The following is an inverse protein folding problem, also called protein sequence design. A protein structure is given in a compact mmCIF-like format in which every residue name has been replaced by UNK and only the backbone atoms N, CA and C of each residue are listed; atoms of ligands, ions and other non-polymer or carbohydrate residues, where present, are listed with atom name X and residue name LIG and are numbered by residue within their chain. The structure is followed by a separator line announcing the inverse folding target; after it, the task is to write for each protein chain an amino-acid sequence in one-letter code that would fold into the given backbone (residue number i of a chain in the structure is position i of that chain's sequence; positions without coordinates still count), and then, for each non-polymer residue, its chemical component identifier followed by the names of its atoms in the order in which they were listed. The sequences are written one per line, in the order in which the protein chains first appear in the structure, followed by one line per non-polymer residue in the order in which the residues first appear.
data_IF_239073136572
#
_entry.id   IF_239073136572
#
_cell.length_a   1.000
_cell.length_b   1.000
_cell.length_c   1.000
_cell.angle_alpha   90.00
_cell.angle_beta   90.00
_cell.angle_gamma   90.00
#
_symmetry.space_group_name_H-M   'P 1'
#
loop_
_entity.id
_entity.type
_entity.pdbx_description
1 polymer ?
#
# COMPACT_ATOMS: atom_id res chain seq x y z
N UNK A 1 -46.92 -13.31 -25.39
CA UNK A 1 -46.30 -14.33 -25.07
C UNK A 1 -45.44 -13.80 -26.16
N UNK A 2 -44.39 -13.08 -26.02
CA UNK A 2 -43.50 -12.18 -26.93
C UNK A 2 -42.24 -13.10 -26.88
N UNK A 3 -41.70 -13.89 -28.24
CA UNK A 3 -40.45 -13.92 -28.06
C UNK A 3 -39.30 -12.78 -28.94
N UNK A 4 -38.77 -12.38 -28.42
CA UNK A 4 -37.41 -11.68 -28.71
C UNK A 4 -36.77 -12.78 -29.17
N UNK A 5 -36.27 -12.65 -30.63
CA UNK A 5 -35.23 -12.62 -31.02
C UNK A 5 -33.99 -11.72 -30.73
N UNK A 6 -32.70 -11.91 -30.58
CA UNK A 6 -31.21 -11.82 -30.31
C UNK A 6 -30.77 -12.06 -31.03
N UNK A 7 -30.47 -10.82 -31.79
CA UNK A 7 -29.44 -10.94 -32.86
C UNK A 7 -28.10 -10.60 -32.41
N UNK A 8 -26.79 -11.11 -33.09
CA UNK A 8 -25.49 -10.64 -32.32
C UNK A 8 -25.35 -9.63 -33.25
N UNK A 9 -24.34 -8.82 -32.24
CA UNK A 9 -23.90 -7.75 -33.15
C UNK A 9 -22.75 -7.00 -32.07
N UNK A 10 -21.39 -6.52 -33.26
CA UNK A 10 -20.08 -5.87 -32.18
C UNK A 10 -19.79 -7.02 -31.25
N UNK A 11 -18.99 -7.63 -31.83
CA UNK A 11 -17.51 -7.79 -31.17
C UNK A 11 -16.63 -6.24 -31.27
N UNK A 12 -16.29 -6.03 -30.05
CA UNK A 12 -15.62 -5.28 -29.45
C UNK A 12 -13.96 -5.51 -29.50
N UNK A 13 -12.98 -5.09 -30.18
CA UNK A 13 -12.03 -5.16 -30.52
C UNK A 13 -11.61 -4.57 -29.33
N UNK A 14 -10.99 -5.81 -28.35
CA UNK A 14 -10.29 -5.41 -27.24
C UNK A 14 -8.97 -4.80 -27.38
N UNK A 15 -8.59 -3.72 -27.54
CA UNK A 15 -6.90 -3.21 -27.83
C UNK A 15 -6.26 -4.22 -26.46
N UNK A 16 -6.12 -5.37 -27.34
CA UNK A 16 -4.60 -5.60 -26.53
C UNK A 16 -3.55 -5.01 -26.34
N UNK A 17 -2.78 -4.67 -25.51
CA UNK A 17 -1.35 -4.03 -25.45
C UNK A 17 -0.89 -5.04 -25.82
N UNK A 18 0.28 -4.19 -27.40
CA UNK A 18 1.75 -4.77 -27.58
C UNK A 18 1.90 -5.63 -26.53
N UNK A 19 2.25 -7.06 -27.02
CA UNK A 19 2.56 -7.71 -25.92
C UNK A 19 4.21 -7.30 -26.31
N UNK A 20 4.24 -7.07 -25.01
CA UNK A 20 5.86 -6.67 -24.17
C UNK A 20 6.80 -8.36 -24.66
N UNK A 21 7.82 -7.97 -24.73
CA UNK A 21 8.86 -9.74 -25.42
C UNK A 21 8.36 -10.54 -24.30
N UNK A 22 8.39 -11.91 -24.27
CA UNK A 22 8.43 -12.42 -23.00
C UNK A 22 9.56 -11.89 -22.39
N UNK A 23 9.62 -11.77 -21.11
CA UNK A 23 10.51 -11.22 -20.07
C UNK A 23 10.51 -12.91 -19.74
N UNK A 24 12.14 -13.22 -20.12
CA UNK A 24 12.87 -14.80 -19.91
C UNK A 24 12.58 -14.98 -18.60
N UNK A 25 12.10 -15.94 -17.87
CA UNK A 25 12.49 -16.94 -16.86
C UNK A 25 13.23 -16.30 -15.63
N UNK A 26 13.37 -15.86 -14.43
CA UNK A 26 14.09 -15.68 -13.37
C UNK A 26 15.47 -16.73 -13.69
N UNK A 27 15.03 -17.96 -13.81
CA UNK A 27 16.05 -19.39 -13.81
C UNK A 27 16.94 -18.95 -15.31
N UNK A 28 16.11 -18.77 -16.75
CA UNK A 28 16.54 -18.56 -17.91
C UNK A 28 17.42 -17.53 -17.94
N UNK A 29 17.61 -16.31 -16.87
CA UNK A 29 18.31 -15.49 -17.04
C UNK A 29 19.34 -15.62 -16.27
N UNK A 30 19.59 -16.54 -15.40
CA UNK A 30 20.82 -16.93 -14.85
C UNK A 30 21.47 -18.11 -14.91
N UNK A 31 20.97 -19.25 -16.00
CA UNK A 31 22.17 -19.98 -16.61
C UNK A 31 23.33 -19.25 -17.45
N UNK A 32 23.75 -17.57 -17.21
CA UNK A 32 24.66 -17.33 -18.00
C UNK A 32 24.69 -15.84 -17.21
N UNK A 33 23.98 -15.45 -16.13
CA UNK A 33 24.38 -14.13 -15.57
C UNK A 33 23.92 -14.29 -14.18
N UNK A 34 24.76 -14.31 -13.15
CA UNK A 34 24.52 -14.37 -11.45
C UNK A 34 23.80 -12.71 -11.56
N UNK A 35 23.53 -11.86 -12.24
CA UNK A 35 23.03 -10.71 -11.61
C UNK A 35 21.60 -10.55 -12.04
N UNK A 36 20.56 -10.62 -11.25
CA UNK A 36 19.75 -9.36 -11.98
C UNK A 36 20.08 -8.15 -12.14
N UNK A 37 19.07 -7.71 -13.42
CA UNK A 37 19.74 -7.06 -14.83
C UNK A 37 20.10 -6.41 -14.08
N UNK A 38 21.40 -5.04 -14.71
CA UNK A 38 22.10 -4.10 -14.28
C UNK A 38 21.00 -3.26 -14.53
N UNK A 39 20.17 -2.61 -13.34
CA UNK A 39 19.85 -1.25 -13.84
C UNK A 39 21.18 -0.25 -13.60
N UNK A 40 21.52 0.47 -14.59
CA UNK A 40 23.02 0.46 -14.90
C UNK A 40 23.44 1.42 -14.19
N UNK A 41 24.80 1.10 -13.76
CA UNK A 41 25.77 1.98 -13.16
C UNK A 41 24.93 3.27 -12.54
N UNK A 42 24.40 3.57 -11.50
CA UNK A 42 24.20 5.02 -11.23
C UNK A 42 23.55 5.89 -12.27
N UNK A 43 22.49 5.29 -12.46
CA UNK A 43 22.04 6.42 -13.74
C UNK A 43 20.75 6.84 -12.31
N UNK A 44 20.76 8.00 -11.53
CA UNK A 44 19.86 8.28 -10.98
C UNK A 44 18.31 8.28 -12.06
N UNK A 45 17.48 7.34 -11.14
CA UNK A 45 16.77 6.96 -12.06
C UNK A 45 15.71 8.30 -12.01
N UNK A 46 14.79 8.74 -13.05
CA UNK A 46 14.12 9.67 -13.25
C UNK A 46 13.31 10.03 -12.49
N UNK A 47 13.76 11.25 -11.86
CA UNK A 47 12.87 11.91 -10.56
C UNK A 47 11.95 12.61 -10.73
N UNK A 48 11.09 10.96 -10.36
CA UNK A 48 9.70 11.22 -10.66
C UNK A 48 8.55 12.03 -10.53
N UNK A 49 8.80 13.17 -10.38
CA UNK A 49 7.62 14.37 -9.90
C UNK A 49 7.95 15.17 -8.42
N UNK A 50 6.85 16.02 -8.31
CA UNK A 50 7.14 16.46 -7.04
C UNK A 50 7.02 15.04 -5.80
N UNK A 51 8.13 15.14 -4.93
CA UNK A 51 8.53 14.12 -3.92
C UNK A 51 7.14 13.42 -3.18
N UNK A 52 6.92 12.24 -2.77
CA UNK A 52 5.83 11.36 -2.30
C UNK A 52 4.96 12.04 -1.43
N UNK A 53 3.99 12.14 -1.43
CA UNK A 53 2.80 13.14 -0.69
C UNK A 53 2.43 12.17 0.14
N UNK A 54 2.82 10.89 0.78
CA UNK A 54 2.94 10.35 1.94
C UNK A 54 4.65 10.35 2.19
N UNK A 55 4.20 10.90 3.63
CA UNK A 55 5.85 10.37 4.29
C UNK A 55 5.91 9.70 5.62
N UNK A 56 6.95 8.85 5.65
CA UNK A 56 7.28 7.69 6.66
C UNK A 56 6.94 7.68 7.99
N UNK A 57 6.75 7.18 8.77
CA UNK A 57 6.81 7.71 10.38
C UNK A 57 7.95 7.22 11.04
N UNK A 58 8.59 7.54 12.05
CA UNK A 58 9.72 6.92 12.89
C UNK A 58 9.56 5.23 12.78
N UNK A 59 10.59 4.93 12.90
CA UNK A 59 10.95 3.50 12.85
C UNK A 59 9.86 2.85 14.26
N UNK A 60 8.99 1.72 13.96
CA UNK A 60 8.15 1.29 14.90
C UNK A 60 8.68 0.79 15.47
N UNK A 61 8.45 0.40 16.75
CA UNK A 61 9.20 -0.47 18.16
C UNK A 61 8.45 -1.73 17.58
N UNK A 62 9.11 -3.39 18.35
CA UNK A 62 8.52 -4.84 18.18
C UNK A 62 6.66 -4.93 18.45
N UNK A 63 6.60 -4.47 19.45
CA UNK A 63 5.36 -4.31 19.71
C UNK A 63 4.11 -3.86 19.06
N UNK A 64 4.48 -2.62 17.85
CA UNK A 64 3.98 -2.47 17.22
C UNK A 64 3.46 -2.87 15.69
N UNK A 65 4.13 -4.23 15.50
CA UNK A 65 4.50 -4.86 14.39
C UNK A 65 3.71 -5.94 14.47
N UNK A 66 2.35 -5.88 14.26
CA UNK A 66 1.29 -6.92 13.37
C UNK A 66 0.86 -7.45 12.32
N UNK A 67 0.26 -8.09 11.93
CA UNK A 67 0.13 -8.52 10.29
C UNK A 67 -1.11 -8.09 10.11
N UNK A 68 -1.73 -7.17 10.14
CA UNK A 68 -3.11 -6.22 9.44
C UNK A 68 -2.71 -4.92 9.55
N UNK A 69 -1.47 -4.59 9.94
CA UNK A 69 -0.62 -3.03 9.16
C UNK A 69 0.03 -3.23 8.00
N UNK A 70 -0.48 -2.40 7.34
CA UNK A 70 0.44 -2.19 6.11
C UNK A 70 2.20 -1.32 6.54
N UNK A 71 3.63 -1.94 6.18
CA UNK A 71 4.39 -1.39 6.45
C UNK A 71 5.25 -0.66 4.92
N UNK A 72 6.32 -0.03 5.23
CA UNK A 72 7.70 -0.14 4.33
C UNK A 72 8.69 -0.47 5.18
N UNK A 73 9.68 -1.25 4.50
CA UNK A 73 10.65 -1.74 5.31
C UNK A 73 11.98 -0.98 4.62
N UNK A 74 12.52 -0.35 5.52
CA UNK A 74 14.16 0.57 5.43
C UNK A 74 15.39 0.00 5.87
N UNK A 75 16.04 0.54 5.54
CA UNK A 75 17.28 -0.11 5.57
C UNK A 75 18.21 0.84 6.14
N UNK A 76 19.36 0.50 6.37
CA UNK A 76 20.40 1.51 7.32
C UNK A 76 20.65 2.72 6.56
N UNK A 77 20.96 2.42 4.84
CA UNK A 77 21.18 4.07 4.10
C UNK A 77 19.80 4.76 3.95
N UNK A 78 19.21 4.17 4.39
CA UNK A 78 17.21 4.84 4.31
C UNK A 78 16.94 4.72 2.89
N UNK A 79 17.42 3.43 2.57
CA UNK A 79 16.12 2.91 1.61
C UNK A 79 15.24 2.00 1.44
N UNK A 80 14.48 1.67 0.57
CA UNK A 80 13.87 1.29 0.98
C UNK A 80 13.13 0.07 0.10
N UNK A 81 12.72 -1.57 0.56
CA UNK A 81 12.14 -2.27 -0.20
C UNK A 81 11.18 -1.88 -1.05
N UNK A 82 11.49 -2.26 -2.42
CA UNK A 82 10.62 -1.40 -3.52
C UNK A 82 10.35 -3.12 -4.25
N UNK A 83 9.32 -2.73 -5.30
CA UNK A 83 8.96 -4.17 -6.46
C UNK A 83 9.39 -2.88 -7.99
N UNK A 84 10.87 -3.83 -8.63
CA UNK A 84 10.98 -3.33 -9.83
C UNK A 84 9.77 -2.66 -10.73
N UNK A 85 9.73 -1.88 -11.53
CA UNK A 85 9.15 -1.11 -12.59
C UNK A 85 7.44 -1.54 -12.00
N UNK A 86 7.19 -0.57 -11.22
CA UNK A 86 6.05 -0.97 -10.27
C UNK A 86 4.92 -2.49 -10.11
N UNK A 87 5.47 -3.52 -10.53
CA UNK A 87 5.04 -4.35 -10.41
C UNK A 87 4.79 -5.03 -12.10
N UNK A 88 4.84 -4.37 -12.89
CA UNK A 88 4.32 -4.31 -14.36
C UNK A 88 3.91 -5.52 -15.06
N UNK A 89 4.59 -6.53 -14.76
CA UNK A 89 5.14 -7.88 -15.52
C UNK A 89 4.14 -9.23 -14.24
N UNK A 90 4.50 -10.41 -14.99
CA UNK A 90 3.83 -11.05 -14.04
C UNK A 90 4.85 -11.63 -13.13
N UNK A 91 6.01 -10.92 -12.95
CA UNK A 91 6.67 -10.99 -11.68
C UNK A 91 7.59 -9.81 -11.91
N UNK A 92 8.58 -9.45 -10.25
CA UNK A 92 9.35 -8.49 -10.88
C UNK A 92 10.28 -8.21 -9.71
N UNK A 93 11.75 -7.93 -9.96
CA UNK A 93 12.78 -8.15 -9.10
C UNK A 93 12.35 -7.31 -7.75
N UNK A 94 12.81 -7.80 -6.64
CA UNK A 94 13.29 -6.73 -5.05
C UNK A 94 14.54 -5.99 -5.06
N UNK A 95 14.32 -4.71 -4.65
CA UNK A 95 15.80 -4.12 -4.71
C UNK A 95 15.04 -2.90 -3.26
N UNK A 96 16.23 -2.43 -3.01
CA UNK A 96 15.98 -1.28 -2.31
C UNK A 96 17.07 -0.02 -2.95
N UNK A 97 15.90 0.79 -2.62
CA UNK A 97 15.78 2.66 -3.36
C UNK A 97 15.95 3.39 -2.91
N UNK A 98 16.16 4.37 -2.89
CA UNK A 98 15.73 5.94 -2.07
C UNK A 98 14.13 6.28 -2.29
N UNK A 99 13.63 6.21 -0.89
CA UNK A 99 12.03 6.09 -0.77
C UNK A 99 11.48 7.59 -1.70
N UNK A 100 11.99 9.19 -1.59
CA UNK A 100 11.87 9.94 -2.19
C UNK A 100 12.28 9.47 -3.95
N UNK A 101 13.07 9.05 -4.39
CA UNK A 101 13.48 8.97 -5.81
C UNK A 101 12.75 7.60 -6.65
N UNK A 102 12.63 7.00 -5.66
CA UNK A 102 11.73 5.58 -6.14
C UNK A 102 10.51 5.37 -5.63
N UNK A 103 9.28 6.43 -5.29
CA UNK A 103 8.32 6.74 -4.28
C UNK A 103 6.94 5.67 -5.12
N UNK A 104 6.78 5.83 -6.67
CA UNK A 104 5.83 4.79 -7.37
C UNK A 104 6.30 3.23 -7.68
N UNK A 105 7.36 2.85 -6.77
CA UNK A 105 7.80 1.76 -6.73
C UNK A 105 7.42 1.37 -5.25
N UNK A 106 7.41 2.03 -4.40
CA UNK A 106 6.96 1.85 -3.23
C UNK A 106 5.57 1.16 -2.60
N UNK A 107 5.25 -0.36 -2.49
CA UNK A 107 3.99 -1.07 -1.94
C UNK A 107 3.98 -1.55 -0.94
N UNK A 108 2.93 -1.09 -0.02
CA UNK A 108 2.15 -1.56 1.00
C UNK A 108 2.70 -2.75 1.19
N UNK A 109 3.70 -3.34 2.36
CA UNK A 109 4.18 -4.81 2.70
C UNK A 109 3.33 -5.34 3.61
N UNK A 110 3.02 -6.49 3.42
CA UNK A 110 2.41 -7.29 4.89
C UNK A 110 2.75 -8.49 5.12
N UNK A 111 3.01 -8.83 6.54
CA UNK A 111 3.25 -10.10 6.57
C UNK A 111 1.82 -10.83 7.04
N UNK A 112 2.26 -12.47 6.83
CA UNK A 112 1.30 -13.37 7.07
C UNK A 112 0.99 -13.57 8.47
N UNK A 113 2.22 -13.12 9.06
CA UNK A 113 1.90 -13.20 10.53
C UNK A 113 3.05 -12.09 11.37
N UNK A 114 3.05 -11.99 12.54
CA UNK A 114 3.99 -11.41 13.33
C UNK A 114 5.35 -11.52 13.45
N UNK A 115 6.58 -10.93 12.66
CA UNK A 115 7.77 -11.72 12.19
C UNK A 115 8.51 -11.98 13.51
N UNK A 116 7.48 -10.87 14.32
CA UNK A 116 8.95 -11.08 15.82
C UNK A 116 8.62 -12.58 16.30
N UNK A 117 7.25 -12.95 16.14
CA UNK A 117 6.56 -13.95 17.14
C UNK A 117 7.07 -15.21 16.45
N UNK A 118 7.18 -15.61 14.68
CA UNK A 118 7.08 -16.42 14.08
C UNK A 118 7.44 -15.93 12.70
N UNK A 119 8.61 -16.88 11.99
CA UNK A 119 8.33 -16.76 10.50
C UNK A 119 6.99 -16.44 9.65
N UNK A 120 6.91 -15.56 8.77
CA UNK A 120 6.03 -14.86 8.17
C UNK A 120 6.57 -14.32 6.89
N UNK A 121 5.55 -14.65 6.04
CA UNK A 121 5.98 -13.93 4.88
C UNK A 121 5.79 -12.69 4.82
N UNK A 122 6.88 -12.02 3.71
CA UNK A 122 5.99 -10.74 3.05
C UNK A 122 5.42 -10.86 2.52
N UNK A 123 4.47 -9.85 2.12
CA UNK A 123 3.05 -9.72 0.59
C UNK A 123 3.00 -8.24 0.19
N UNK A 124 3.21 -8.34 -0.90
CA UNK A 124 3.02 -6.84 -2.04
C UNK A 124 1.51 -6.93 -1.92
N UNK A 125 0.79 -5.52 -1.08
CA UNK A 125 -0.60 -6.12 -1.22
C UNK A 125 -1.39 -5.71 -2.59
N UNK A 126 -0.99 -4.97 -2.91
CA UNK A 126 -1.73 -4.19 -4.59
C UNK A 126 -1.54 -5.51 -5.45
N UNK A 127 -0.91 -6.84 -5.30
CA UNK A 127 -0.80 -8.08 -5.90
C UNK A 127 -1.13 -9.10 -5.64
N UNK A 128 -0.99 -8.92 -3.99
CA UNK A 128 -1.12 -10.07 -3.17
C UNK A 128 0.16 -11.20 -3.70
N UNK A 129 1.32 -10.14 -3.88
CA UNK A 129 2.43 -11.26 -4.45
C UNK A 129 3.69 -11.62 -3.20
N UNK A 130 3.76 -12.91 -2.43
CA UNK A 130 4.64 -13.07 -1.66
C UNK A 130 6.03 -12.50 -2.26
N UNK A 131 6.92 -12.60 -1.40
CA UNK A 131 8.38 -12.37 -1.58
C UNK A 131 8.88 -14.13 -1.93
N UNK A 132 9.77 -14.05 -2.99
CA UNK A 132 10.36 -15.19 -3.37
C UNK A 132 11.73 -14.97 -3.12
N UNK A 133 12.01 -15.96 -3.01
CA UNK A 133 13.64 -16.49 -3.21
C UNK A 133 13.87 -17.24 -4.90
N UNK A 134 14.64 -16.63 -5.62
CA UNK A 134 15.30 -17.00 -6.86
C UNK A 134 16.07 -18.18 -7.04
N UNK A 135 16.13 -19.17 -6.41
CA UNK A 135 16.16 -20.46 -6.03
C UNK A 135 16.16 -20.80 -4.72
N UNK A 136 17.15 -22.20 -4.48
CA UNK A 136 17.18 -23.35 -3.63
C UNK A 136 18.50 -23.27 -2.68
N UNK A 137 19.43 -22.24 -3.42
CA UNK A 137 20.68 -22.60 -2.38
C UNK A 137 20.53 -22.35 -1.40
N UNK A 138 21.23 -22.21 -0.23
CA UNK A 138 21.51 -22.37 0.73
C UNK A 138 22.73 -21.00 1.13
N UNK A 139 23.41 -20.55 0.28
CA UNK A 139 24.52 -19.70 0.55
C UNK A 139 24.00 -18.04 -0.07
N UNK A 140 23.52 -17.75 -1.26
CA UNK A 140 22.95 -16.55 -1.68
C UNK A 140 21.61 -17.31 -3.17
N UNK A 141 21.01 -15.92 -2.90
CA UNK A 141 19.98 -16.33 -3.83
C UNK A 141 19.60 -14.59 -3.75
N UNK A 142 18.85 -14.30 -5.44
CA UNK A 142 17.96 -12.89 -5.20
C UNK A 142 16.69 -13.01 -4.73
N UNK A 143 16.02 -11.95 -4.31
CA UNK A 143 14.59 -11.63 -4.37
C UNK A 143 14.00 -11.28 -5.04
N UNK A 144 12.36 -11.44 -5.63
CA UNK A 144 11.45 -11.32 -6.01
C UNK A 144 10.37 -11.18 -5.87
N UNK A 145 9.38 -10.74 -6.36
CA UNK A 145 7.93 -10.48 -5.95
C UNK A 145 6.99 -11.42 -7.34
N UNK A 146 6.70 -12.70 -6.83
CA UNK A 146 5.69 -13.12 -7.77
C UNK A 146 4.23 -13.32 -7.22
N UNK A 147 3.18 -14.23 -8.16
CA UNK A 147 2.29 -14.83 -7.28
C UNK A 147 2.96 -16.12 -6.70
N UNK A 148 1.96 -16.43 -5.51
CA UNK A 148 2.24 -17.23 -4.93
C UNK A 148 2.67 -18.91 -5.15
N UNK A 149 1.62 -19.35 -6.25
CA UNK A 149 2.20 -20.47 -7.25
C UNK A 149 3.11 -20.48 -8.27
N UNK A 150 3.38 -19.07 -8.72
CA UNK A 150 4.91 -19.02 -9.68
C UNK A 150 5.27 -20.31 -10.06
N UNK A 151 6.35 -20.65 -9.14
CA UNK A 151 7.13 -22.20 -9.24
C UNK A 151 7.53 -22.98 -8.39
N UNK A 152 7.69 -23.87 -8.00
CA UNK A 152 8.41 -24.94 -7.07
C UNK A 152 9.46 -25.02 -6.98
N UNK A 153 10.18 -24.31 -7.61
CA UNK A 153 11.81 -23.95 -8.05
C UNK A 153 12.09 -22.75 -6.98
N UNK A 154 10.94 -21.87 -6.85
CA UNK A 154 11.52 -20.37 -6.01
C UNK A 154 10.38 -20.53 -4.80
N UNK A 155 11.31 -21.21 -4.18
CA UNK A 155 10.03 -20.92 -2.49
C UNK A 155 9.86 -19.46 -2.20
N UNK A 156 8.63 -19.57 -1.56
CA UNK A 156 8.34 -18.27 -1.09
C UNK A 156 9.23 -18.20 0.22
N UNK A 157 9.63 -16.79 0.67
CA UNK A 157 10.41 -16.56 2.54
C UNK A 157 9.84 -16.30 3.28
N UNK A 158 9.57 -16.96 4.66
CA UNK A 158 9.22 -17.09 5.57
C UNK A 158 10.28 -16.51 6.70
N UNK A 159 9.92 -15.11 6.67
CA UNK A 159 11.13 -14.35 7.54
C UNK A 159 10.74 -14.51 8.81
N UNK A 160 12.02 -14.12 9.32
CA UNK A 160 11.30 -13.89 11.01
C UNK A 160 12.70 -12.38 11.37
N UNK A 161 11.64 -11.78 11.96
CA UNK A 161 12.33 -10.47 12.70
C UNK A 161 13.20 -10.54 13.87
N UNK A 162 14.38 -10.44 13.93
CA UNK A 162 15.18 -10.51 14.38
C UNK A 162 15.22 -8.89 15.31
N UNK A 163 14.91 -8.52 16.71
CA UNK A 163 16.08 -7.41 17.02
C UNK A 163 17.37 -7.40 17.35
N UNK A 164 17.89 -6.29 17.00
CA UNK A 164 19.62 -6.09 16.71
C UNK A 164 19.47 -5.00 17.30
N UNK A 165 20.07 -4.34 17.06
CA UNK A 165 21.00 -2.66 17.88
C UNK A 165 20.39 -2.01 17.82
N UNK A 166 20.52 -0.80 19.08
CA UNK A 166 19.28 0.53 18.44
C UNK A 166 20.54 1.22 17.41
N UNK A 167 19.85 1.64 16.79
CA UNK A 167 20.92 2.93 15.83
C UNK A 167 21.04 3.83 16.69
N UNK A 168 21.79 4.99 16.17
CA UNK A 168 22.31 6.17 15.91
C UNK A 168 21.50 6.87 16.96
N UNK A 169 20.41 6.95 16.39
CA UNK A 169 19.06 7.88 17.03
C UNK A 169 18.24 6.96 18.08
N UNK A 170 18.52 5.99 18.30
CA UNK A 170 18.00 5.60 19.39
C UNK A 170 16.72 4.61 19.24
N UNK A 171 16.39 4.01 17.74
CA UNK A 171 15.72 2.96 17.17
C UNK A 171 16.09 2.01 17.30
N UNK A 172 15.01 1.19 17.20
CA UNK A 172 15.57 -0.84 17.24
C UNK A 172 15.57 -0.94 15.58
N UNK A 173 16.83 -1.67 15.41
CA UNK A 173 16.55 -2.10 14.26
C UNK A 173 16.72 -3.75 14.08
N UNK A 174 16.35 -4.16 13.00
CA UNK A 174 15.90 -5.46 12.70
C UNK A 174 17.13 -6.41 11.62
N UNK A 175 17.13 -7.53 12.16
CA UNK A 175 17.16 -8.51 10.32
C UNK A 175 16.28 -9.31 10.57
N UNK A 176 15.64 -9.23 9.15
CA UNK A 176 14.82 -10.55 8.67
C UNK A 176 15.98 -11.31 7.96
N UNK A 177 15.35 -13.21 8.92
CA UNK A 177 15.86 -14.26 8.39
C UNK A 177 15.41 -15.33 7.93
N UNK A 178 15.12 -15.60 6.91
CA UNK A 178 14.50 -17.02 6.46
C UNK A 178 15.38 -18.36 6.76
N UNK A 179 14.77 -19.34 7.35
CA UNK A 179 15.55 -20.66 7.07
C UNK A 179 15.30 -21.89 5.69
N UNK A 180 16.15 -21.47 5.07
CA UNK A 180 16.07 -22.50 3.68
C UNK A 180 16.47 -24.16 3.98
N UNK A 181 16.24 -24.94 4.19
CA UNK A 181 16.68 -26.33 4.27
C UNK A 181 18.08 -26.49 5.44
N UNK A 182 17.42 -25.74 6.38
CA UNK A 182 17.91 -25.81 7.52
C UNK A 182 19.11 -24.15 7.74
N UNK A 183 19.26 -24.28 6.74
CA UNK A 183 20.91 -22.73 6.71
C UNK A 183 19.92 -22.01 7.20
N UNK A 184 20.64 -20.96 7.83
CA UNK A 184 19.93 -19.65 8.16
C UNK A 184 20.55 -18.63 7.20
N UNK A 185 19.37 -17.45 6.32
CA UNK A 185 20.02 -17.10 5.74
C UNK A 185 19.18 -15.50 5.69
N UNK A 186 20.07 -14.09 6.14
CA UNK A 186 18.82 -13.32 6.34
C UNK A 186 19.17 -12.47 4.52
N UNK A 187 17.99 -11.61 4.80
CA UNK A 187 17.86 -10.46 3.73
C UNK A 187 18.79 -9.47 3.99
N UNK A 188 19.47 -9.11 2.87
CA UNK A 188 20.62 -8.35 2.73
C UNK A 188 20.60 -7.33 1.52
N UNK A 189 21.47 -6.39 1.66
CA UNK A 189 21.47 -5.04 0.67
C UNK A 189 22.79 -4.44 0.84
N UNK A 190 23.58 -4.37 -0.53
CA UNK A 190 24.82 -3.62 -0.49
C UNK A 190 24.49 -2.71 -0.32
N UNK A 191 26.00 -1.38 0.45
CA UNK A 191 26.04 -0.53 0.45
C UNK A 191 25.70 0.51 -1.04
N UNK A 192 24.94 1.68 -0.78
CA UNK A 192 25.47 2.55 -2.63
C UNK A 192 23.41 3.31 -2.17
N UNK A 193 23.47 4.23 -3.10
CA UNK A 193 21.70 4.84 -3.18
C UNK A 193 20.56 3.76 -4.05
N UNK A 194 20.86 2.62 -4.43
CA UNK A 194 20.37 1.62 -4.87
C UNK A 194 20.86 0.41 -4.67
N UNK A 195 20.31 -0.81 -4.40
CA UNK A 195 21.01 -2.04 -4.60
C UNK A 195 19.76 -3.24 -4.73
N UNK A 196 19.89 -4.77 -5.61
CA UNK A 196 19.28 -5.30 -5.82
C UNK A 196 18.96 -6.24 -4.18
N UNK A 197 17.60 -6.47 -4.10
CA UNK A 197 17.74 -7.16 -2.50
C UNK A 197 18.04 -8.74 -3.13
N UNK A 198 18.54 -9.30 -1.91
CA UNK A 198 18.69 -10.83 -1.88
C UNK A 198 18.74 -11.24 -0.56
N UNK A 199 19.01 -12.95 -0.38
CA UNK A 199 19.29 -13.15 1.11
C UNK A 199 21.07 -13.80 1.15
N UNK A 200 21.28 -14.04 2.05
CA UNK A 200 22.67 -14.98 2.18
C UNK A 200 22.76 -15.37 3.78
N UNK A 201 23.46 -16.29 3.86
CA UNK A 201 24.62 -17.14 5.13
C UNK A 201 25.27 -16.65 5.13
N UNK A 202 26.69 -15.75 4.25
CA UNK A 202 27.86 -15.26 4.33
C UNK A 202 27.90 -14.01 3.85
N UNK A 203 26.88 -12.82 3.63
CA UNK A 203 27.08 -11.82 3.48
C UNK A 203 26.30 -10.98 4.96
N UNK A 204 26.63 -10.06 5.45
CA UNK A 204 26.09 -9.02 6.05
C UNK A 204 24.53 -8.85 5.90
N UNK A 205 23.98 -9.18 7.15
CA UNK A 205 22.50 -8.68 6.90
C UNK A 205 22.14 -7.42 7.22
N UNK A 206 20.73 -6.89 6.35
CA UNK A 206 21.02 -6.20 6.11
C UNK A 206 20.06 -4.80 7.70
N UNK A 207 20.59 -4.51 8.25
CA UNK A 207 19.48 -3.54 9.63
C UNK A 207 18.76 -2.74 8.81
N UNK A 208 17.62 -3.52 9.11
CA UNK A 208 16.02 -2.62 8.76
C UNK A 208 15.70 -2.18 9.85
N UNK A 209 14.04 -1.26 9.47
CA UNK A 209 13.23 -0.81 10.06
C UNK A 209 11.84 -0.75 9.43
N UNK A 210 11.43 -0.75 10.23
CA UNK A 210 9.56 -0.41 10.04
C UNK A 210 8.98 0.34 9.88
N UNK A 211 8.14 1.11 9.06
CA UNK A 211 7.54 2.71 9.14
C UNK A 211 5.95 2.37 8.75
N UNK A 212 5.19 3.23 9.33
CA UNK A 212 4.34 3.48 8.72
C UNK A 212 3.88 4.33 7.63
N UNK A 213 2.66 4.13 7.30
CA UNK A 213 2.61 5.18 5.83
C UNK A 213 1.72 6.66 6.49
N UNK A 214 1.93 8.16 6.53
CA UNK A 214 1.53 9.19 7.31
C UNK A 214 1.22 9.84 6.51
N UNK A 215 0.55 10.55 6.57
CA UNK A 215 -0.55 11.68 5.53
C UNK A 215 -0.09 13.32 6.67
N UNK A 216 0.79 14.02 6.12
CA UNK A 216 0.94 15.47 6.67
C UNK A 216 -0.54 16.51 6.16
N UNK A 217 -0.85 17.05 7.48
CA UNK A 217 -1.81 18.06 7.64
C UNK A 217 -1.49 18.63 6.30
N UNK A 218 -0.14 19.42 5.83
CA UNK A 218 0.10 20.17 5.21
C UNK A 218 -0.11 20.02 3.78
N UNK A 219 -0.28 18.06 3.42
CA UNK A 219 -0.21 18.39 1.96
C UNK A 219 -2.21 17.70 1.83
N UNK A 220 -3.01 18.05 2.82
CA UNK A 220 -4.13 17.62 3.09
C UNK A 220 -5.15 18.82 1.44
N UNK A 221 -4.37 19.60 2.19
CA UNK A 221 -5.46 20.73 0.93
C UNK A 221 -5.04 20.30 -0.79
N UNK A 222 -3.83 19.93 -1.03
CA UNK A 222 -3.13 19.56 -2.39
C UNK A 222 -4.06 18.50 -2.90
N UNK A 223 -4.17 17.58 -1.85
CA UNK A 223 -4.62 15.96 -2.21
C UNK A 223 -6.15 16.56 -2.53
N UNK A 224 -6.82 17.26 -1.56
CA UNK A 224 -8.33 17.39 -2.16
C UNK A 224 -8.34 18.28 -3.32
N UNK A 225 -7.77 19.48 -3.38
CA UNK A 225 -7.71 20.07 -4.39
C UNK A 225 -7.49 19.31 -6.06
N UNK A 226 -6.51 18.00 -5.83
CA UNK A 226 -6.35 17.45 -6.81
C UNK A 226 -7.06 16.18 -7.13
N UNK A 227 -8.17 16.15 -6.12
CA UNK A 227 -9.29 14.95 -6.43
C UNK A 227 -10.77 16.02 -6.62
N UNK A 228 -10.65 17.20 -6.38
CA UNK A 228 -11.72 17.86 -6.52
C UNK A 228 -11.36 19.32 -7.06
N UNK A 229 -10.70 19.51 -8.50
CA UNK A 229 -10.33 20.47 -8.84
C UNK A 229 -11.44 21.74 -9.38
N UNK A 230 -12.73 21.52 -9.21
CA UNK A 230 -13.68 22.52 -9.18
C UNK A 230 -14.14 22.73 -8.57
N UNK A 231 -14.33 22.15 -6.97
CA UNK A 231 -14.72 22.25 -5.52
C UNK A 231 -14.57 23.62 -4.68
N UNK A 232 -15.18 24.32 -4.63
CA UNK A 232 -15.22 25.43 -3.50
C UNK A 232 -14.40 24.78 -2.57
N UNK A 233 -14.02 25.20 -1.90
CA UNK A 233 -13.40 24.95 -1.02
C UNK A 233 -13.19 26.15 -0.28
N UNK A 234 -13.45 27.13 -0.17
CA UNK A 234 -14.26 28.53 0.47
C UNK A 234 -15.10 27.92 1.66
N UNK A 235 -15.16 27.47 2.60
CA UNK A 235 -14.58 26.58 3.84
C UNK A 235 -14.74 25.53 4.24
N UNK A 236 -13.32 25.44 5.23
CA UNK A 236 -12.92 24.64 6.33
C UNK A 236 -12.41 22.94 5.81
N UNK A 237 -11.66 23.06 5.37
CA UNK A 237 -10.95 21.87 5.49
C UNK A 237 -10.53 21.83 7.32
N UNK A 238 -11.61 21.29 7.82
CA UNK A 238 -11.02 21.08 10.02
C UNK A 238 -10.33 19.91 10.03
N UNK A 239 -9.42 20.29 10.72
CA UNK A 239 -7.98 18.94 10.75
C UNK A 239 -7.41 19.25 12.38
N UNK A 240 -7.64 18.37 13.68
CA UNK A 240 -6.99 18.06 14.63
C UNK A 240 -5.65 18.24 15.02
N UNK A 241 -4.82 17.31 14.06
CA UNK A 241 -4.06 16.65 14.04
C UNK A 241 -2.59 17.15 12.97
N UNK A 242 -1.47 16.88 13.39
CA UNK A 242 -0.88 17.27 12.35
C UNK A 242 -0.08 16.40 11.42
N UNK A 243 -0.39 15.03 11.29
CA UNK A 243 -0.30 13.61 10.45
C UNK A 243 -1.76 12.75 10.80
N UNK A 244 -1.64 11.93 9.81
CA UNK A 244 -2.58 11.07 9.76
C UNK A 244 -2.16 9.92 9.12
N UNK A 245 -2.47 8.66 9.87
CA UNK A 245 -2.19 7.47 9.10
C UNK A 245 -2.73 6.83 7.54
N UNK A 246 -2.41 6.64 7.07
CA UNK A 246 -2.69 6.68 5.54
C UNK A 246 -3.66 4.98 5.72
N UNK A 247 -4.46 4.51 5.39
CA UNK A 247 -4.73 3.26 5.35
C UNK A 247 -4.93 2.73 3.96
N UNK A 248 -5.27 1.28 4.19
CA UNK A 248 -5.47 0.22 2.98
C UNK A 248 -7.19 -0.11 2.75
N UNK A 249 -7.98 -0.15 1.48
CA UNK A 249 -8.80 -0.02 1.22
C UNK A 249 -9.01 -1.45 2.36
N UNK A 250 -8.60 -2.81 2.71
CA UNK A 250 -8.95 -3.71 3.64
C UNK A 250 -8.98 -3.33 4.99
N UNK A 251 -8.28 -2.44 5.48
CA UNK A 251 -8.81 -1.56 6.76
C UNK A 251 -10.03 -0.62 6.38
N UNK A 252 -10.22 0.12 5.89
CA UNK A 252 -11.43 0.97 5.46
C UNK A 252 -12.80 -0.46 5.60
N UNK A 253 -12.41 -1.24 4.79
CA UNK A 253 -13.77 -2.17 4.84
C UNK A 253 -14.05 -2.81 5.88
N UNK A 254 -12.93 -3.10 6.68
CA UNK A 254 -12.92 -4.10 8.20
C UNK A 254 -13.57 -2.93 8.73
N UNK A 255 -13.14 -1.51 9.32
CA UNK A 255 -13.86 -0.97 9.92
C UNK A 255 -15.38 -0.44 9.53
N UNK A 256 -15.81 -0.83 7.97
CA UNK A 256 -17.36 -0.99 7.65
C UNK A 256 -17.68 -2.09 8.27
N UNK A 257 -17.45 -2.73 8.55
CA UNK A 257 -18.00 -4.31 8.83
C UNK A 257 -17.78 -3.95 10.48
N UNK A 258 -16.85 -3.47 11.31
CA UNK A 258 -16.82 -3.51 12.71
C UNK A 258 -17.73 -2.42 12.83
N UNK A 259 -18.35 -1.20 12.17
CA UNK A 259 -19.13 -0.42 12.61
C UNK A 259 -20.19 -0.68 12.76
N UNK A 260 -20.83 -1.87 11.98
CA UNK A 260 -22.68 -2.52 12.02
C UNK A 260 -23.51 -1.69 11.20
N UNK A 261 -23.32 -0.94 9.81
CA UNK A 261 -23.84 0.05 9.51
C UNK A 261 -24.51 -0.73 8.75
N UNK A 262 -23.92 -1.49 7.94
CA UNK A 262 -24.60 -2.96 7.12
C UNK A 262 -26.16 -3.05 7.27
N UNK A 263 -26.58 -3.02 8.79
CA UNK A 263 -27.48 -3.57 9.38
C UNK A 263 -28.60 -2.29 9.68
N UNK A 264 -27.88 -1.24 9.20
CA UNK A 264 -29.26 -0.07 9.47
C UNK A 264 -29.96 0.51 7.75
N UNK A 265 -30.85 1.08 7.89
CA UNK A 265 -31.95 1.52 6.74
C UNK A 265 -31.80 2.88 6.51
N UNK A 266 -31.41 3.18 5.41
CA UNK A 266 -31.52 4.99 5.70
C UNK A 266 -33.09 5.55 5.91
N UNK A 267 -32.92 6.43 6.80
CA UNK A 267 -34.04 7.31 7.46
C UNK A 267 -34.28 8.99 7.19
N UNK A 268 -34.97 9.05 6.33
CA UNK A 268 -34.94 10.83 6.01
C UNK A 268 -34.57 11.47 7.02
N UNK A 269 -33.93 12.42 8.04
CA UNK A 269 -33.78 13.53 9.09
C UNK A 269 -33.93 12.76 10.37
N UNK A 270 -34.29 10.93 10.20
CA UNK A 270 -33.38 10.30 11.53
C UNK A 270 -31.88 9.38 12.08
N UNK A 271 -32.18 9.10 10.73
CA UNK A 271 -30.66 7.91 10.07
C UNK A 271 -30.37 8.00 9.00
N UNK A 272 -29.94 9.40 8.61
CA UNK A 272 -29.41 9.80 7.15
C UNK A 272 -28.14 9.78 6.85
N UNK A 273 -27.51 10.32 5.29
CA UNK A 273 -26.25 10.28 5.44
C UNK A 273 -24.99 10.85 6.37
N UNK A 274 -26.09 12.13 7.09
CA UNK A 274 -24.39 12.49 7.76
C UNK A 274 -24.15 11.26 9.54
N UNK A 275 -25.33 10.63 9.90
CA UNK A 275 -25.61 9.74 10.90
C UNK A 275 -24.64 8.94 10.44
N UNK A 276 -24.70 7.85 9.14
CA UNK A 276 -24.03 6.92 8.55
C UNK A 276 -22.43 7.80 8.52
N UNK A 277 -22.04 8.23 8.62
CA UNK A 277 -20.98 9.18 8.08
C UNK A 277 -20.24 9.48 9.83
N UNK A 278 -20.90 10.00 10.27
CA UNK A 278 -20.66 10.24 11.59
C UNK A 278 -20.09 9.02 12.23
N UNK A 279 -20.80 7.71 12.69
CA UNK A 279 -20.77 6.55 12.48
C UNK A 279 -19.66 5.68 12.40
N UNK A 280 -19.31 5.78 11.22
CA UNK A 280 -18.22 5.52 10.73
C UNK A 280 -17.03 5.94 11.36
N UNK A 281 -16.73 7.37 10.84
CA UNK A 281 -15.67 7.96 11.21
C UNK A 281 -15.45 7.95 13.20
N UNK A 282 -16.04 7.78 13.98
CA UNK A 282 -16.53 7.39 15.61
C UNK A 282 -15.72 6.05 15.20
N UNK A 283 -16.08 4.78 14.56
CA UNK A 283 -15.35 3.74 14.55
C UNK A 283 -13.92 3.30 14.29
N UNK A 284 -13.87 4.04 12.76
CA UNK A 284 -12.50 4.34 12.39
C UNK A 284 -11.53 4.74 13.44
N UNK A 285 -11.94 6.18 13.95
CA UNK A 285 -11.20 6.50 15.05
C UNK A 285 -11.07 5.10 16.38
N UNK A 286 -11.76 4.64 16.82
CA UNK A 286 -11.66 3.30 17.30
C UNK A 286 -10.73 1.89 17.14
N UNK A 287 -11.26 1.87 16.03
CA UNK A 287 -9.97 0.87 15.08
C UNK A 287 -8.43 1.74 15.51
N UNK A 288 -8.51 3.04 15.00
CA UNK A 288 -6.92 3.51 14.99
C UNK A 288 -6.11 3.20 16.41
N UNK A 289 -6.86 3.80 17.12
CA UNK A 289 -6.89 3.70 18.66
C UNK A 289 -6.62 2.17 19.28
N UNK A 290 -7.23 1.50 19.01
CA UNK A 290 -7.22 0.23 19.46
C UNK A 290 -5.83 -0.71 19.51
N UNK A 291 -4.78 0.12 18.40
CA UNK A 291 -3.52 -0.50 18.09
C UNK A 291 -2.15 0.36 18.98
N UNK A 292 -2.89 1.19 20.17
CA UNK A 292 -1.62 1.71 20.49
C UNK A 292 -1.17 3.21 19.25
N UNK A 293 -1.40 3.97 18.08
CA UNK A 293 -0.60 4.47 17.53
C UNK A 293 -0.59 5.32 17.54
N UNK A 294 0.50 5.96 17.08
CA UNK A 294 0.65 7.87 17.27
C UNK A 294 -0.41 8.77 16.95
N UNK A 295 -0.90 8.26 15.58
CA UNK A 295 -1.82 9.18 15.10
C UNK A 295 -3.13 8.49 14.38
N UNK A 296 -4.28 9.16 14.43
CA UNK A 296 -5.42 8.93 13.67
C UNK A 296 -5.58 8.27 12.37
N UNK A 297 -6.51 7.61 11.72
CA UNK A 297 -6.58 7.35 10.74
C UNK A 297 -6.87 8.41 9.54
N UNK A 298 -6.47 8.44 8.46
CA UNK A 298 -6.87 9.65 7.38
C UNK A 298 -8.15 9.31 7.44
N UNK A 299 -9.36 9.64 7.72
CA UNK A 299 -10.36 9.03 7.59
C UNK A 299 -10.97 10.51 8.33
N UNK A 300 -12.16 10.68 7.46
CA UNK A 300 -12.78 11.89 7.39
C UNK A 300 -13.94 12.11 7.36
N UNK A 301 -14.64 13.07 7.30
CA UNK A 301 -16.16 13.15 6.78
C UNK A 301 -16.49 14.12 5.63
N UNK A 302 -17.27 14.12 4.70
CA UNK A 302 -17.07 14.66 3.79
C UNK A 302 -18.52 15.16 3.34
N UNK A 303 -19.20 16.14 3.26
CA UNK A 303 -20.44 16.90 2.70
C UNK A 303 -20.07 17.46 1.29
N UNK A 304 -20.94 17.10 0.32
CA UNK A 304 -20.92 17.87 -0.94
C UNK A 304 -22.38 18.18 -1.58
N UNK A 305 -22.51 18.76 -2.54
CA UNK A 305 -23.86 19.17 -3.53
C UNK A 305 -23.17 19.16 -4.98
N UNK A 306 -24.62 18.19 -5.51
CA UNK A 306 -24.61 18.54 -6.78
C UNK A 306 -26.01 20.06 -6.99
N UNK A 307 -26.08 20.07 -8.26
CA UNK A 307 -27.15 20.74 -8.64
C UNK A 307 -28.73 20.50 -8.04
N UNK A 308 -28.89 19.39 -7.53
CA UNK A 308 -29.97 19.14 -6.90
C UNK A 308 -30.26 18.00 -5.96
N UNK A 309 -28.82 17.50 -5.62
CA UNK A 309 -28.73 16.63 -4.74
C UNK A 309 -27.67 17.73 -3.33
N UNK A 310 -27.55 17.06 -2.03
CA UNK A 310 -27.04 17.07 -1.10
C UNK A 310 -26.25 16.01 -0.32
N UNK A 311 -25.81 15.66 0.19
CA UNK A 311 -24.73 14.08 0.59
C UNK A 311 -23.98 14.54 1.68
N UNK A 312 -23.94 13.43 2.39
CA UNK A 312 -22.49 12.93 3.73
C UNK A 312 -21.97 11.93 2.96
N UNK A 313 -20.66 11.64 3.21
CA UNK A 313 -19.81 10.08 2.90
C UNK A 313 -18.61 10.57 3.59
N UNK A 314 -18.01 8.97 3.56
CA UNK A 314 -16.46 9.72 4.37
C UNK A 314 -15.80 9.71 3.36
N UNK A 315 -14.51 9.80 3.46
CA UNK A 315 -13.25 10.14 2.79
C UNK A 315 -12.37 9.87 3.71
N UNK A 316 -11.05 9.11 2.84
CA UNK A 316 -10.29 8.42 3.39
C UNK A 316 -8.83 8.62 2.14
N UNK A 317 -7.90 8.57 2.38
CA UNK A 317 -6.30 8.86 2.00
C UNK A 317 -6.18 7.43 2.23
N UNK A 318 -5.83 6.89 1.07
CA UNK A 318 -4.75 5.45 0.97
C UNK A 318 -3.21 5.63 1.15
N UNK A 319 -2.77 4.61 1.00
CA UNK A 319 -1.30 4.19 0.94
C UNK A 319 -0.38 4.76 -0.12
N UNK A 320 -1.29 5.08 -1.70
CA UNK A 320 -0.66 5.44 -2.54
C UNK A 320 -0.83 6.99 -2.65
N UNK A 321 -1.24 7.52 -1.34
CA UNK A 321 -1.55 9.39 -1.32
C UNK A 321 -2.80 9.19 -2.50
N UNK A 322 -3.64 8.38 -2.53
CA UNK A 322 -5.16 8.47 -3.90
C UNK A 322 -6.24 9.07 -2.60
N UNK A 323 -6.47 10.01 -2.65
CA UNK A 323 -8.29 10.52 -2.42
C UNK A 323 -9.24 9.55 -2.64
N UNK A 324 -9.55 8.93 -1.87
CA UNK A 324 -10.91 7.57 -2.15
C UNK A 324 -12.09 8.19 -0.87
N UNK A 325 -13.46 7.29 -1.44
CA UNK A 325 -14.75 7.70 -0.94
C UNK A 325 -15.32 6.35 -0.71
N UNK A 326 -15.87 6.38 0.93
CA UNK A 326 -16.54 5.13 0.87
C UNK A 326 -18.14 5.73 1.36
N UNK A 327 -18.90 4.97 1.15
CA UNK A 327 -20.24 5.52 0.88
C UNK A 327 -20.94 4.29 2.13
N UNK A 328 -20.63 5.49 3.08
CA UNK A 328 -21.20 4.34 4.75
C UNK A 328 -22.44 3.61 5.08
N UNK A 329 -23.37 3.76 3.61
CA UNK A 329 -24.93 3.07 3.71
C UNK A 329 -24.57 1.65 2.84
N UNK A 330 -23.50 1.64 2.35
CA UNK A 330 -23.70 -0.15 1.57
C UNK A 330 -22.30 -0.30 1.54
N UNK A 331 -21.10 0.52 1.87
CA UNK A 331 -19.55 -0.04 1.95
C UNK A 331 -19.12 0.00 0.72
N UNK A 332 -19.37 0.91 -0.40
CA UNK A 332 -18.86 1.03 -1.99
C UNK A 332 -17.97 1.99 -1.64
N UNK A 333 -16.74 2.04 -2.40
CA UNK A 333 -15.65 2.22 -2.81
C UNK A 333 -15.33 3.02 -4.12
N UNK A 334 -14.63 4.48 -4.08
CA UNK A 334 -14.66 4.80 -5.47
C UNK A 334 -13.48 6.21 -5.13
N UNK A 335 -12.72 6.03 -6.31
CA UNK A 335 -11.76 7.60 -6.46
C UNK A 335 -12.39 8.82 -5.88
N UNK A 336 -11.79 9.74 -5.43
CA UNK A 336 -13.13 11.20 -4.88
C UNK A 336 -13.39 11.55 -6.44
N UNK A 337 -12.76 11.74 -7.66
CA UNK A 337 -12.98 12.62 -8.43
C UNK A 337 -14.03 11.45 -9.32
N UNK A 338 -14.56 10.33 -8.57
CA UNK A 338 -15.51 9.68 -9.29
C UNK A 338 -16.77 9.57 -8.56
N UNK A 339 -16.88 10.71 -6.90
CA UNK A 339 -17.84 10.43 -6.34
C UNK A 339 -19.35 11.07 -6.95
N UNK A 340 -20.22 10.85 -7.22
CA UNK A 340 -21.12 11.32 -8.75
C UNK A 340 -22.58 10.82 -7.85
N UNK A 341 -23.78 11.58 -8.27
CA UNK A 341 -24.92 11.61 -7.56
C UNK A 341 -25.56 10.15 -8.96
N UNK A 342 -27.10 9.74 -8.86
CA UNK A 342 -27.74 8.88 -9.11
C UNK A 342 -27.78 9.05 -10.54
N UNK A 343 -27.56 10.75 -10.70
CA UNK A 343 -27.94 11.24 -12.18
C UNK A 343 -26.47 10.92 -13.25
N UNK A 344 -25.57 10.76 -12.66
CA UNK A 344 -23.91 10.89 -12.61
C UNK A 344 -23.34 12.36 -12.65
N UNK A 345 -23.88 13.27 -11.69
CA UNK A 345 -23.51 14.58 -11.85
C UNK A 345 -22.43 14.23 -10.76
N UNK A 346 -21.23 15.10 -11.23
CA UNK A 346 -20.51 14.89 -9.87
C UNK A 346 -20.21 15.55 -8.62
N UNK A 347 -20.53 15.59 -7.82
CA UNK A 347 -20.62 16.06 -6.41
C UNK A 347 -19.45 17.05 -6.05
N UNK A 348 -19.81 17.95 -5.67
CA UNK A 348 -18.80 19.30 -4.95
C UNK A 348 -18.45 19.41 -3.76
N UNK A 349 -17.16 19.05 -3.01
CA UNK A 349 -16.63 19.35 -1.46
C UNK A 349 -17.06 20.60 -1.20
N UNK A 350 -18.23 20.89 -0.45
CA UNK A 350 -18.15 22.14 0.47
C UNK A 350 -17.84 21.91 2.26
N UNK A 351 -17.29 20.39 2.91
CA UNK A 351 -17.17 20.84 3.86
C UNK A 351 -16.33 19.91 3.63
N UNK A 352 -15.32 19.82 4.71
CA UNK A 352 -14.77 18.36 5.09
C UNK A 352 -13.99 18.42 6.57
N UNK A 353 -13.97 17.23 7.09
CA UNK A 353 -13.47 17.04 8.46
C UNK A 353 -12.54 15.67 8.80
N UNK A 354 -11.07 15.73 8.71
CA UNK A 354 -10.38 15.18 9.28
C UNK A 354 -9.96 14.75 10.41
#
# INVERSE_FOLDING_TARGET
MTILRITPTETTELLVPTQREPHADPGDLLAGHLHAPRRGQDSSGPVRGEGPIITLSEPIPADQIDANTPYVIQDAYGRVLNVQDAGSGAWEWAYFGAYNSYWTDVFPLRFSGNPVDKPSSITMQARNWPLHSNGTATSWEYAFWAPSDYGSSYPVMSLSAKAAQLNADGFQTYTLSWNNGGTTMSLCSDSGSWNWAYVSSTHSAAALTFHKFYVQRTKLDSLFSAAWPDASYDLKLNTGDSHYQAVTTSQVMSTYQNSGLAQYNWKANYFDCDDFSYVYKAQSSKDAYAVGPEYGYAVGIIFGTTATSAHAVNVFIDTSGTVQVIEPQNGQIVQGKDWKDRTGAAYSPYFILM
#
